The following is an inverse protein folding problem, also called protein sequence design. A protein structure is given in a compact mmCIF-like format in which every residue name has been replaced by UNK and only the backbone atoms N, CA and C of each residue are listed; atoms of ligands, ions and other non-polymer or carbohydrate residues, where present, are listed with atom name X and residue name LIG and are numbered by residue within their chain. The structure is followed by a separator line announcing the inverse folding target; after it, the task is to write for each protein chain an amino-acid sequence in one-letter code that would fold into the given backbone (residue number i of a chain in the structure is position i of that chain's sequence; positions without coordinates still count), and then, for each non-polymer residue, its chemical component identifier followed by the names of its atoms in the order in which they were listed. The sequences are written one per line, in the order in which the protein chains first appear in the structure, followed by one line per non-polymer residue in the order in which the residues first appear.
data_IF_932888123237
#
_entry.id   IF_932888123237
#
_cell.length_a   1.000
_cell.length_b   1.000
_cell.length_c   1.000
_cell.angle_alpha   90.00
_cell.angle_beta   90.00
_cell.angle_gamma   90.00
#
_symmetry.space_group_name_H-M   'P 1'
#
loop_
_entity.id
_entity.type
_entity.pdbx_description
1 polymer ?
#
# COMPACT_ATOMS: atom_id res chain seq x y z
N UNK A 1 -9.19 26.39 14.10
CA UNK A 1 -8.64 25.88 12.13
C UNK A 1 -9.64 26.61 11.39
N UNK A 2 -9.26 27.69 10.70
CA UNK A 2 -9.76 28.41 9.71
C UNK A 2 -9.64 27.82 8.44
N UNK A 3 -10.84 27.58 7.72
CA UNK A 3 -11.36 27.44 6.01
C UNK A 3 -9.80 26.85 5.68
N UNK A 4 -9.10 28.02 5.40
CA UNK A 4 -7.91 27.65 4.88
C UNK A 4 -7.21 26.77 5.03
N UNK A 5 -6.66 26.92 6.48
CA UNK A 5 -5.73 26.01 7.77
C UNK A 5 -6.20 24.66 7.17
N UNK A 6 -7.40 24.32 7.59
CA UNK A 6 -8.26 22.86 7.14
C UNK A 6 -8.14 22.38 5.94
N UNK A 7 -8.02 23.18 4.71
CA UNK A 7 -7.52 23.08 3.36
C UNK A 7 -5.86 22.49 3.37
N UNK A 8 -5.35 23.30 3.87
CA UNK A 8 -3.89 23.55 3.69
C UNK A 8 -3.70 21.49 4.50
N UNK A 9 -4.26 21.54 5.69
CA UNK A 9 -3.83 20.15 6.59
C UNK A 9 -4.77 19.27 5.94
N UNK A 10 -5.61 19.03 5.43
CA UNK A 10 -6.09 18.02 3.89
C UNK A 10 -5.55 17.98 3.20
N UNK A 11 -4.73 18.80 2.33
CA UNK A 11 -3.43 18.21 0.97
C UNK A 11 -2.28 18.01 1.61
N UNK A 12 -1.73 18.08 3.17
CA UNK A 12 -0.68 17.51 3.92
C UNK A 12 -1.21 15.87 3.87
N UNK A 13 -2.35 16.03 4.46
CA UNK A 13 -2.62 14.25 4.99
C UNK A 13 -3.06 13.55 3.40
N UNK A 14 -3.41 13.97 2.56
CA UNK A 14 -3.09 13.60 1.22
C UNK A 14 -2.23 12.74 0.37
N UNK A 15 -1.09 14.41 0.53
CA UNK A 15 0.04 13.71 -0.26
C UNK A 15 0.60 13.00 0.85
N UNK A 16 0.84 12.76 2.07
CA UNK A 16 1.32 11.62 3.20
C UNK A 16 0.29 10.28 2.66
N UNK A 17 -0.70 9.93 2.27
CA UNK A 17 -1.08 8.91 2.31
C UNK A 17 -1.30 8.27 0.92
N UNK A 18 -1.02 9.07 -0.40
CA UNK A 18 -0.34 8.88 -1.17
C UNK A 18 0.74 8.20 -1.46
N UNK A 19 1.98 8.78 -0.64
CA UNK A 19 3.49 8.42 -0.48
C UNK A 19 3.63 7.17 0.33
N UNK A 20 2.55 6.82 1.43
CA UNK A 20 2.33 6.26 2.17
C UNK A 20 1.60 4.21 0.84
N UNK A 21 0.87 4.64 -0.03
CA UNK A 21 0.09 3.90 -1.02
C UNK A 21 0.96 3.72 -2.24
N UNK A 22 2.38 4.87 -2.27
CA UNK A 22 3.27 4.15 -3.50
C UNK A 22 3.96 3.26 -2.74
N UNK A 23 4.37 3.57 -1.49
CA UNK A 23 5.29 2.76 -0.63
C UNK A 23 4.83 1.06 -0.21
N UNK A 24 3.44 0.79 -0.15
CA UNK A 24 3.00 -0.45 -0.26
C UNK A 24 2.45 -1.19 -1.48
N UNK A 25 2.25 -0.36 -2.61
CA UNK A 25 2.62 -0.88 -3.98
C UNK A 25 3.41 -1.16 -4.81
N UNK A 26 4.84 0.13 -3.77
CA UNK A 26 6.36 -0.75 -4.95
C UNK A 26 6.91 -2.49 -3.60
N UNK A 27 6.25 -2.25 -2.29
CA UNK A 27 6.41 -3.32 -1.71
C UNK A 27 5.38 -4.75 -2.41
N UNK A 28 4.24 -4.34 -2.67
CA UNK A 28 3.85 -5.41 -3.18
C UNK A 28 4.46 -5.94 -4.85
N UNK A 29 4.89 -4.85 -5.16
CA UNK A 29 5.20 -5.28 -6.91
C UNK A 29 6.67 -6.48 -6.14
N UNK A 30 7.31 -5.61 -6.10
CA UNK A 30 8.85 -6.70 -5.30
C UNK A 30 8.45 -8.18 -4.56
N UNK A 31 7.25 -8.19 -4.15
CA UNK A 31 6.84 -9.64 -3.24
C UNK A 31 6.15 -10.81 -4.27
N UNK A 32 5.38 -10.07 -5.33
CA UNK A 32 5.20 -10.58 -6.56
C UNK A 32 6.02 -11.44 -7.61
N UNK A 33 7.21 -10.78 -7.56
CA UNK A 33 8.53 -11.29 -8.18
C UNK A 33 9.13 -11.97 -7.26
N UNK A 34 9.26 -12.38 -6.14
CA UNK A 34 9.66 -12.84 -5.22
C UNK A 34 9.37 -14.37 -5.24
N UNK A 35 7.85 -14.11 -5.21
CA UNK A 35 6.74 -14.97 -5.00
C UNK A 35 6.71 -16.22 -6.81
N UNK A 36 7.45 -15.36 -7.51
CA UNK A 36 7.36 -16.18 -9.14
C UNK A 36 8.78 -16.99 -9.01
N UNK A 37 9.66 -16.24 -8.15
CA UNK A 37 11.08 -17.16 -8.18
C UNK A 37 11.18 -17.90 -7.13
N UNK A 38 10.10 -17.73 -6.62
CA UNK A 38 9.74 -19.19 -5.17
C UNK A 38 9.21 -20.80 -5.78
N UNK A 39 8.94 -19.93 -7.71
CA UNK A 39 7.89 -21.39 -7.91
C UNK A 39 8.91 -22.53 -8.61
N UNK A 40 10.25 -21.91 -8.31
CA UNK A 40 11.28 -22.98 -8.61
C UNK A 40 11.24 -23.85 -8.16
N UNK A 41 12.01 -25.05 -8.40
CA UNK A 41 12.61 -26.18 -7.57
C UNK A 41 14.36 -25.66 -7.13
N UNK A 42 14.33 -26.31 -6.24
CA UNK A 42 13.32 -26.97 -5.12
C UNK A 42 12.23 -25.76 -4.45
N UNK A 43 10.98 -26.18 -4.53
CA UNK A 43 10.23 -25.96 -3.83
C UNK A 43 9.95 -25.77 -1.97
N UNK A 44 9.97 -24.61 -1.49
CA UNK A 44 9.85 -23.95 -0.22
C UNK A 44 8.36 -23.36 -0.09
N UNK A 45 7.80 -24.39 0.41
CA UNK A 45 6.16 -24.37 0.68
C UNK A 45 6.57 -23.08 1.91
N UNK A 46 7.12 -23.20 3.01
CA UNK A 46 7.11 -22.35 3.91
C UNK A 46 7.34 -21.02 3.75
N UNK A 47 8.51 -21.07 2.78
CA UNK A 47 8.95 -19.34 2.51
C UNK A 47 7.85 -18.94 1.74
N UNK A 48 7.17 -19.59 0.49
CA UNK A 48 6.29 -18.91 -0.37
C UNK A 48 5.05 -19.01 0.31
N UNK A 49 4.48 -19.53 1.37
CA UNK A 49 3.52 -19.01 2.45
C UNK A 49 3.76 -17.84 2.92
N UNK A 50 4.74 -17.38 3.37
CA UNK A 50 5.46 -16.08 4.16
C UNK A 50 5.47 -14.88 3.28
N UNK A 51 5.76 -15.04 2.00
CA UNK A 51 5.84 -13.94 1.15
C UNK A 51 4.70 -13.47 0.39
N UNK A 52 3.80 -15.06 0.27
CA UNK A 52 2.05 -14.60 0.27
C UNK A 52 1.41 -13.75 1.23
N UNK A 53 1.18 -14.46 2.09
CA UNK A 53 1.12 -13.54 3.76
C UNK A 53 1.15 -11.89 3.25
N UNK A 54 2.83 -12.30 3.60
CA UNK A 54 2.77 -10.77 2.94
C UNK A 54 2.73 -10.12 2.05
N UNK A 55 2.58 -10.50 0.89
CA UNK A 55 1.92 -9.84 0.05
C UNK A 55 0.85 -9.30 0.29
N UNK A 56 0.00 -10.32 0.21
CA UNK A 56 -1.70 -9.92 0.56
C UNK A 56 -1.90 -8.85 1.87
N UNK A 57 -0.86 -8.98 2.71
CA UNK A 57 -0.80 -7.42 3.61
C UNK A 57 -0.58 -6.22 2.98
N UNK A 58 0.50 -6.38 2.15
CA UNK A 58 0.54 -5.06 0.98
C UNK A 58 -0.49 -5.03 0.52
N UNK A 59 -0.76 -5.79 -0.42
CA UNK A 59 -2.20 -5.51 -0.94
C UNK A 59 -3.59 -4.12 -0.19
N UNK A 60 -3.85 -5.00 0.77
CA UNK A 60 -4.83 -4.79 1.59
C UNK A 60 -4.54 -3.70 2.10
N UNK A 61 -2.98 -3.13 2.64
CA UNK A 61 -2.49 -1.61 3.56
C UNK A 61 -2.73 -0.75 2.20
N UNK A 62 -2.51 -0.88 0.76
CA UNK A 62 -2.58 -0.21 -0.35
C UNK A 62 -3.73 0.15 -0.77
N UNK A 63 -4.80 -0.78 -0.79
CA UNK A 63 -5.73 -0.87 -0.70
C UNK A 63 -6.78 0.07 0.30
N UNK A 64 -6.96 0.38 1.47
CA UNK A 64 -7.51 0.79 2.52
C UNK A 64 -6.47 2.35 2.34
N UNK A 65 -5.19 2.70 2.02
CA UNK A 65 -5.22 3.80 1.67
C UNK A 65 -5.85 4.62 0.34
N UNK A 66 -5.78 3.45 -0.36
CA UNK A 66 -6.44 4.32 -2.01
C UNK A 66 -7.82 4.62 -1.48
N UNK A 67 -8.47 3.98 -0.60
CA UNK A 67 -10.15 4.26 -0.18
C UNK A 67 -10.34 5.34 0.82
N UNK A 68 -9.17 5.47 1.31
CA UNK A 68 -9.36 7.02 2.56
C UNK A 68 -8.49 8.07 1.85
N UNK A 69 -7.75 7.69 0.52
CA UNK A 69 -7.50 9.01 -0.60
C UNK A 69 -8.78 9.52 -1.17
N UNK A 70 -9.38 8.61 -1.68
CA UNK A 70 -10.77 9.00 -2.33
C UNK A 70 -11.42 9.77 -1.34
N UNK A 71 -11.45 9.30 -0.25
CA UNK A 71 -12.60 10.12 0.61
C UNK A 71 -12.13 11.55 0.77
N UNK A 72 -10.43 11.68 1.68
CA UNK A 72 -10.12 13.17 1.41
C UNK A 72 -9.93 13.73 0.41
N UNK A 73 -10.07 13.25 -1.12
CA UNK A 73 -10.10 14.17 -2.10
C UNK A 73 -11.25 14.89 -2.23
N UNK A 74 -12.30 14.45 -1.15
CA UNK A 74 -14.01 14.80 -1.79
C UNK A 74 -14.50 16.22 -0.31
N UNK A 75 -13.23 16.05 0.46
CA UNK A 75 -12.88 17.13 1.41
C UNK A 75 -12.30 18.29 1.17
N UNK A 76 -11.66 18.45 -0.23
CA UNK A 76 -10.95 19.32 -0.64
C UNK A 76 -11.16 19.98 -1.44
#
# INVERSE_FOLDING_TARGET
MTPEERKIYNFGLLKLKEDEAYKWGSRAARLKENLTSLLNEPFNVREFKTVSDDLAEAITKRDELKKQIDELRKEI
#
